data_IF_061318912999
#
_entry.id   IF_061318912999
#
_cell.length_a   1.000
_cell.length_b   1.000
_cell.length_c   1.000
_cell.angle_alpha   90.00
_cell.angle_beta   90.00
_cell.angle_gamma   90.00
#
_symmetry.space_group_name_H-M   'P 1'
#
loop_
_entity.id
_entity.type
_entity.pdbx_description
1 polymer ?
#
# COMPACT_ATOMS: atom_id res chain seq x y z
N UNK A 1 18.02 3.61 -2.41
CA UNK A 1 18.97 2.45 -2.25
C UNK A 1 19.91 2.10 -4.29
N UNK A 2 18.91 1.23 -5.03
CA UNK A 2 19.02 0.80 -5.97
C UNK A 2 19.52 2.15 -7.27
N UNK A 3 19.94 3.54 -7.11
CA UNK A 3 20.27 4.46 -7.46
C UNK A 3 21.63 4.77 -6.84
N UNK A 4 21.92 4.74 -5.42
CA UNK A 4 23.12 4.60 -4.73
C UNK A 4 24.19 3.36 -5.47
N UNK A 5 23.50 2.37 -5.55
CA UNK A 5 24.66 1.02 -6.25
C UNK A 5 24.50 1.11 -7.95
N UNK A 6 24.01 1.85 -8.48
CA UNK A 6 24.06 1.83 -9.87
C UNK A 6 24.33 3.06 -10.38
N UNK A 7 24.67 3.87 -9.86
CA UNK A 7 24.92 5.36 -10.62
C UNK A 7 23.43 5.95 -10.92
N UNK A 8 22.24 5.14 -11.24
CA UNK A 8 21.61 5.44 -12.16
C UNK A 8 20.58 6.63 -11.15
N UNK A 9 20.19 7.61 -12.38
CA UNK A 9 19.00 8.41 -11.75
C UNK A 9 17.55 8.37 -12.24
N UNK A 10 17.01 7.23 -11.57
CA UNK A 10 15.78 6.42 -12.02
C UNK A 10 14.72 7.04 -10.63
N UNK A 11 13.27 7.29 -10.77
CA UNK A 11 12.54 8.02 -10.07
C UNK A 11 12.07 6.56 -8.97
N UNK A 12 12.28 6.58 -7.92
CA UNK A 12 12.24 5.60 -6.53
C UNK A 12 11.12 6.11 -6.25
N UNK A 13 10.10 5.61 -6.55
CA UNK A 13 8.39 5.91 -5.52
C UNK A 13 8.40 4.18 -5.05
N UNK A 14 7.22 4.22 -3.92
CA UNK A 14 6.90 3.13 -3.60
C UNK A 14 5.47 3.40 -3.75
N UNK A 15 4.96 3.67 -5.01
CA UNK A 15 3.33 3.78 -4.65
C UNK A 15 2.35 2.77 -5.27
N UNK A 16 1.79 2.01 -4.13
CA UNK A 16 0.81 0.61 -4.50
C UNK A 16 0.19 0.90 -5.37
N UNK A 17 0.24 0.19 -6.20
CA UNK A 17 -0.80 0.48 -7.64
C UNK A 17 -0.16 0.41 -9.06
N UNK A 18 1.15 0.88 -8.71
CA UNK A 18 1.84 0.92 -10.05
C UNK A 18 2.30 -0.07 -10.46
N UNK A 19 2.08 -0.65 -11.65
CA UNK A 19 2.81 -1.78 -12.31
C UNK A 19 3.91 -2.21 -12.06
N UNK A 20 4.04 -3.40 -11.61
CA UNK A 20 5.52 -3.94 -10.99
C UNK A 20 6.52 -3.88 -11.71
N UNK A 21 6.63 -3.27 -12.25
CA UNK A 21 8.06 -3.11 -13.39
C UNK A 21 10.00 -3.87 -12.84
N UNK A 22 10.24 -4.62 -12.72
CA UNK A 22 11.42 -5.25 -12.64
C UNK A 22 12.28 -3.96 -13.33
N UNK A 23 12.82 -3.99 -12.36
CA UNK A 23 14.23 -3.27 -12.90
C UNK A 23 16.00 -3.91 -12.35
N UNK A 24 16.78 -3.67 -13.71
CA UNK A 24 17.87 -4.44 -14.25
C UNK A 24 18.99 -3.03 -14.53
N UNK A 25 19.83 -2.95 -13.44
CA UNK A 25 21.38 -2.46 -13.15
C UNK A 25 22.32 -2.78 -13.40
N UNK A 26 23.32 -2.29 -13.79
CA UNK A 26 24.83 -2.49 -13.35
C UNK A 26 25.40 -2.50 -12.19
N UNK A 27 25.92 -2.58 -11.48
CA UNK A 27 26.37 -2.30 -9.74
C UNK A 27 27.57 -1.13 -10.68
N UNK A 28 27.94 0.18 -9.84
CA UNK A 28 29.36 0.90 -10.36
C UNK A 28 30.13 0.60 -9.84
N UNK A 29 31.35 0.02 -10.70
CA UNK A 29 32.22 0.13 -10.62
C UNK A 29 32.83 -1.63 -10.88
N UNK A 30 31.53 -2.49 -11.41
CA UNK A 30 31.34 -3.64 -11.30
C UNK A 30 30.50 -4.51 -12.19
N UNK A 31 30.92 -4.10 -13.26
CA UNK A 31 30.28 -4.01 -14.79
C UNK A 31 29.89 -5.46 -15.08
N UNK A 32 30.47 -6.60 -14.14
CA UNK A 32 30.26 -7.55 -14.58
C UNK A 32 29.32 -8.36 -13.76
N UNK A 33 28.13 -7.31 -13.04
CA UNK A 33 27.47 -7.66 -12.08
C UNK A 33 26.20 -7.20 -12.00
N UNK A 34 25.06 -7.77 -12.57
CA UNK A 34 23.71 -7.10 -12.64
C UNK A 34 22.80 -7.34 -10.92
N UNK A 35 22.26 -6.20 -10.69
CA UNK A 35 21.34 -5.67 -9.67
C UNK A 35 20.11 -6.04 -10.16
N UNK A 36 19.35 -6.86 -9.78
CA UNK A 36 17.76 -6.27 -9.48
C UNK A 36 16.83 -5.80 -8.94
N UNK A 37 16.03 -4.57 -8.84
CA UNK A 37 15.36 -3.81 -8.28
C UNK A 37 14.12 -5.08 -8.03
N UNK A 38 13.23 -5.30 -7.12
CA UNK A 38 12.28 -5.63 -6.59
C UNK A 38 11.08 -4.75 -6.00
N UNK A 39 10.31 -5.29 -6.22
CA UNK A 39 9.17 -4.89 -5.17
C UNK A 39 9.13 -4.69 -3.82
N UNK A 40 9.04 -3.49 -3.43
CA UNK A 40 9.05 -3.56 -1.33
C UNK A 40 8.52 -4.52 -1.00
N UNK A 41 8.27 -5.72 -0.38
CA UNK A 41 7.44 -6.28 0.38
C UNK A 41 7.70 -6.70 1.91
N UNK A 42 6.90 -7.11 2.73
CA UNK A 42 7.22 -7.41 4.30
C UNK A 42 7.18 -8.98 4.35
N UNK A 43 6.30 -9.79 3.32
CA UNK A 43 6.49 -11.03 3.51
C UNK A 43 6.35 -11.41 2.19
N UNK A 44 6.99 -13.40 1.94
CA UNK A 44 6.49 -13.73 0.87
C UNK A 44 5.66 -14.69 0.65
N UNK A 45 4.60 -14.01 1.66
CA UNK A 45 3.27 -14.89 1.68
C UNK A 45 2.21 -14.24 0.18
N UNK A 46 1.58 -15.19 -0.46
CA UNK A 46 1.09 -14.41 -2.00
C UNK A 46 -0.16 -13.72 -1.84
N UNK A 47 -0.22 -12.79 -1.52
CA UNK A 47 -1.22 -11.72 -0.49
C UNK A 47 -1.65 -10.50 -1.67
N UNK A 48 -0.35 -10.02 -2.13
CA UNK A 48 -0.43 -8.63 -3.03
C UNK A 48 0.28 -9.22 -4.42
N UNK A 49 0.15 -8.79 -5.18
CA UNK A 49 0.84 -9.33 -6.56
C UNK A 49 2.29 -8.88 -6.42
N UNK A 50 3.30 -7.61 -5.50
CA UNK A 50 4.41 -7.76 -5.43
C UNK A 50 4.90 -8.06 -4.91
N UNK A 51 4.63 -9.20 -3.60
CA UNK A 51 4.58 -10.11 -2.96
C UNK A 51 4.99 -11.40 -4.36
N UNK A 52 3.97 -11.62 -4.89
CA UNK A 52 3.95 -12.91 -5.75
C UNK A 52 4.95 -12.54 -6.71
N UNK A 53 4.85 -11.63 -7.28
CA UNK A 53 6.56 -11.22 -8.52
C UNK A 53 7.62 -11.51 -7.51
N UNK A 54 7.72 -11.07 -5.87
CA UNK A 54 9.22 -10.81 -6.00
C UNK A 54 9.38 -12.73 -5.58
N UNK A 55 8.51 -12.98 -5.03
CA UNK A 55 8.63 -14.41 -4.73
C UNK A 55 8.81 -15.49 -6.12
N UNK A 56 8.31 -15.29 -6.51
CA UNK A 56 8.49 -16.13 -8.17
C UNK A 56 10.16 -15.71 -8.35
N UNK A 57 10.65 -14.69 -8.67
CA UNK A 57 11.54 -14.30 -8.97
C UNK A 57 12.53 -14.53 -8.31
N UNK A 58 12.96 -14.73 -6.99
CA UNK A 58 13.65 -15.33 -6.20
C UNK A 58 13.85 -17.05 -6.53
N UNK A 59 12.50 -17.62 -6.25
CA UNK A 59 12.40 -19.13 -6.48
C UNK A 59 12.77 -19.30 -8.03
N UNK A 60 11.75 -18.99 -8.92
CA UNK A 60 12.61 -19.54 -10.32
C UNK A 60 14.10 -18.62 -10.90
N UNK A 61 14.29 -17.71 -10.78
CA UNK A 61 15.67 -16.91 -10.93
C UNK A 61 16.58 -17.63 -10.15
N UNK A 62 16.58 -18.10 -9.16
CA UNK A 62 18.21 -18.29 -8.24
C UNK A 62 19.05 -17.27 -7.76
N UNK A 63 19.11 -16.37 -7.71
CA UNK A 63 20.28 -15.06 -7.53
C UNK A 63 21.03 -15.42 -7.00
N UNK A 64 22.09 -15.22 -7.48
CA UNK A 64 23.29 -15.75 -6.94
C UNK A 64 23.91 -15.30 -5.43
N UNK A 65 22.73 -13.97 -5.34
CA UNK A 65 23.15 -13.75 -3.82
C UNK A 65 21.57 -12.69 -3.96
N UNK A 66 21.41 -12.28 -2.58
CA UNK A 66 20.35 -11.28 -2.31
C UNK A 66 20.88 -10.11 -1.17
N UNK A 67 20.28 -8.79 -1.69
CA UNK A 67 20.95 -7.75 -0.17
C UNK A 67 19.34 -7.58 -0.06
N UNK A 68 19.01 -7.61 1.06
CA UNK A 68 17.93 -7.26 2.07
C UNK A 68 18.18 -6.42 2.35
N UNK A 69 17.40 -5.46 2.26
CA UNK A 69 17.17 -4.40 2.86
C UNK A 69 16.21 -3.64 3.96
N UNK A 70 16.96 -3.67 4.96
CA UNK A 70 15.95 -3.88 6.43
C UNK A 70 16.02 -2.26 7.33
N UNK A 71 14.71 -1.53 7.45
CA UNK A 71 14.91 -0.25 8.05
C UNK A 71 15.42 -0.20 9.76
N UNK A 72 16.39 0.27 9.93
CA UNK A 72 16.74 0.58 11.46
C UNK A 72 16.29 0.98 12.49
N UNK A 73 15.42 1.67 11.84
CA UNK A 73 14.15 2.29 13.18
C UNK A 73 12.83 1.46 13.64
N UNK A 74 13.06 0.54 12.49
CA UNK A 74 11.80 -0.37 13.05
C UNK A 74 12.00 -2.01 12.32
N UNK A 75 13.49 -2.32 13.08
CA UNK A 75 14.09 -3.63 13.04
C UNK A 75 12.86 -4.83 13.22
N UNK A 76 12.35 -4.98 13.87
CA UNK A 76 11.60 -5.95 14.46
C UNK A 76 10.38 -6.41 13.40
N UNK A 77 9.88 -5.58 12.97
CA UNK A 77 8.51 -5.88 11.37
C UNK A 77 9.53 -6.26 10.65
N UNK A 78 10.84 -5.57 10.38
CA UNK A 78 11.61 -5.68 8.97
C UNK A 78 12.39 -7.09 9.15
N UNK A 79 12.39 -7.64 9.83
CA UNK A 79 13.25 -9.11 9.86
C UNK A 79 12.35 -9.99 9.91
N UNK A 80 10.75 -9.80 10.20
CA UNK A 80 9.96 -11.22 9.74
C UNK A 80 10.04 -11.42 7.96
N UNK A 81 10.39 -11.06 7.25
CA UNK A 81 10.54 -11.02 5.51
C UNK A 81 12.27 -11.71 5.72
N UNK A 82 12.82 -10.91 6.34
CA UNK A 82 14.34 -11.55 6.66
C UNK A 82 14.26 -12.70 7.11
N UNK A 83 13.50 -13.24 8.42
CA UNK A 83 12.80 -14.55 8.27
C UNK A 83 13.41 -15.74 7.09
N UNK A 84 12.18 -15.10 6.29
CA UNK A 84 11.47 -16.50 5.65
C UNK A 84 12.83 -16.24 4.33
N UNK A 85 13.38 -15.14 4.27
CA UNK A 85 14.60 -15.02 2.63
C UNK A 85 15.85 -16.17 3.91
N UNK A 86 15.79 -15.88 4.59
CA UNK A 86 16.89 -17.53 5.30
C UNK A 86 16.44 -18.40 5.25
N UNK A 87 15.14 -18.65 5.31
CA UNK A 87 14.60 -20.14 4.89
C UNK A 87 14.63 -20.69 4.05
N UNK A 88 14.84 -19.60 2.95
CA UNK A 88 15.51 -20.40 1.14
C UNK A 88 17.08 -20.32 1.10
N UNK A 89 17.78 -20.09 2.25
CA UNK A 89 19.13 -21.11 1.87
C UNK A 89 20.14 -20.43 1.09
N UNK A 90 19.70 -18.74 0.52
CA UNK A 90 20.32 -18.17 -0.53
C UNK A 90 21.41 -17.31 0.07
N UNK A 91 22.71 -17.41 -0.20
CA UNK A 91 23.46 -16.08 -0.02
C UNK A 91 23.20 -14.73 -0.22
N UNK A 92 23.25 -14.32 1.26
CA UNK A 92 22.36 -13.09 1.44
C UNK A 92 23.08 -12.12 2.71
N UNK A 93 23.06 -10.93 2.48
CA UNK A 93 23.65 -9.91 3.11
C UNK A 93 22.50 -9.24 3.77
N UNK A 94 22.47 -8.63 4.54
CA UNK A 94 21.82 -7.77 5.46
C UNK A 94 22.14 -6.35 4.95
N UNK A 95 21.72 -5.13 4.67
CA UNK A 95 21.41 -3.67 4.33
C UNK A 95 20.74 -3.37 5.40
N UNK A 96 21.30 -3.15 6.76
CA UNK A 96 20.66 -2.07 7.85
C UNK A 96 20.41 -0.68 7.48
N UNK A 97 19.30 0.04 6.81
CA UNK A 97 19.68 0.86 6.25
C UNK A 97 18.77 2.61 7.48
N UNK A 98 18.91 3.86 7.11
CA UNK A 98 18.38 4.39 8.14
C UNK A 98 19.07 4.15 9.37
N UNK A 99 20.69 4.32 9.21
CA UNK A 99 20.93 4.06 11.00
C UNK A 99 21.68 5.51 10.95
N UNK A 100 21.34 6.77 10.57
CA UNK A 100 21.50 8.22 10.78
C UNK A 100 20.83 8.43 11.53
N UNK A 101 18.65 7.83 11.35
CA UNK A 101 18.01 8.58 11.60
C UNK A 101 18.20 7.69 13.27
N UNK A 102 18.73 6.20 13.40
CA UNK A 102 18.38 5.81 14.52
C UNK A 102 19.44 6.81 15.27
N UNK A 103 20.70 6.83 15.03
CA UNK A 103 21.45 7.45 15.73
C UNK A 103 20.96 8.76 16.16
N UNK A 104 20.32 9.11 15.66
CA UNK A 104 19.95 10.85 15.75
C UNK A 104 19.20 10.95 16.90
N UNK A 105 18.40 9.52 17.04
CA UNK A 105 17.01 9.60 18.26
C UNK A 105 18.08 8.68 19.39
N UNK A 106 19.16 8.48 19.01
CA UNK A 106 19.43 8.23 19.97
C UNK A 106 20.03 6.28 20.64
N UNK A 107 19.81 5.59 19.54
CA UNK A 107 19.66 4.02 19.39
C UNK A 107 20.77 3.36 18.99
N UNK A 108 21.34 2.42 18.80
CA UNK A 108 22.36 1.64 18.33
C UNK A 108 22.00 -0.12 17.68
N UNK A 109 22.69 -0.54 16.78
CA UNK A 109 22.58 -1.73 16.90
C UNK A 109 24.35 -2.12 17.19
N UNK A 110 24.39 -3.45 17.60
CA UNK A 110 25.05 -4.00 18.12
C UNK A 110 25.35 -4.85 16.73
N UNK A 111 26.52 -4.46 15.70
CA UNK A 111 26.23 -5.16 14.40
C UNK A 111 26.82 -6.70 14.35
N UNK A 112 27.68 -7.41 15.48
CA UNK A 112 28.07 -8.12 15.35
C UNK A 112 27.25 -9.84 15.95
N UNK A 113 27.00 -9.02 17.49
CA UNK A 113 25.54 -9.63 17.90
C UNK A 113 24.41 -9.72 16.67
N UNK A 114 24.26 -8.97 15.88
CA UNK A 114 23.10 -9.40 14.77
C UNK A 114 23.70 -10.21 13.75
N UNK A 115 24.48 -10.23 13.69
CA UNK A 115 25.18 -10.97 12.77
C UNK A 115 25.89 -12.24 13.28
N UNK A 116 25.49 -12.96 14.32
CA UNK A 116 25.97 -14.03 15.01
C UNK A 116 24.36 -14.58 14.97
N UNK A 117 23.49 -13.81 15.22
CA UNK A 117 22.22 -14.04 15.40
C UNK A 117 21.28 -14.60 14.48
N UNK A 118 21.70 -13.89 13.55
CA UNK A 118 21.26 -13.99 11.54
C UNK A 118 21.89 -14.96 11.13
N UNK A 119 23.03 -15.05 11.26
CA UNK A 119 24.42 -16.24 10.64
C UNK A 119 24.66 -15.75 9.29
N UNK A 120 24.17 -14.48 8.87
CA UNK A 120 25.02 -13.85 8.03
C UNK A 120 24.88 -12.30 7.66
N UNK A 121 25.99 -11.83 7.41
CA UNK A 121 26.69 -10.41 7.05
C UNK A 121 25.48 -9.02 7.01
N UNK A 122 25.80 -9.03 8.08
CA UNK A 122 24.67 -7.09 8.48
C UNK A 122 25.77 -6.31 8.37
N UNK A 123 25.32 -5.01 7.43
CA UNK A 123 26.47 -4.15 7.44
C UNK A 123 25.45 -2.39 6.92
N UNK A 124 25.66 -2.25 8.36
CA UNK A 124 25.18 -0.86 8.75
C UNK A 124 25.38 0.62 7.63
N UNK A 125 24.44 0.77 7.22
CA UNK A 125 24.44 1.81 5.69
C UNK A 125 23.18 3.18 6.20
N UNK A 126 23.48 4.36 5.34
CA UNK A 126 22.73 5.09 4.98
C UNK A 126 22.61 5.43 3.77
N UNK A 127 21.48 5.01 3.06
CA UNK A 127 21.45 5.55 1.49
C UNK A 127 20.80 6.68 1.28
N UNK A 128 20.62 7.29 2.29
CA UNK A 128 20.02 9.23 2.32
C UNK A 128 21.48 9.88 1.96
N UNK A 129 22.50 9.52 2.88
CA UNK A 129 23.79 9.69 3.03
C UNK A 129 25.20 9.33 2.56
N UNK A 130 24.94 7.93 1.64
CA UNK A 130 25.77 7.08 1.08
C UNK A 130 26.45 6.91 1.68
N UNK A 131 26.57 6.61 3.56
CA UNK A 131 27.30 5.92 4.03
C UNK A 131 27.29 4.45 3.89
N UNK A 132 28.53 3.69 3.83
CA UNK A 132 28.65 1.97 3.79
C UNK A 132 27.95 1.34 3.27
N UNK A 133 27.87 2.22 1.59
CA UNK A 133 27.38 1.64 0.71
C UNK A 133 28.36 0.70 0.02
N UNK A 134 30.18 1.44 -0.32
CA UNK A 134 30.92 0.53 -0.60
C UNK A 134 31.09 -1.04 0.08
N UNK A 135 31.10 -0.86 1.33
CA UNK A 135 31.51 -2.03 1.85
C UNK A 135 30.05 -2.96 1.80
N UNK A 136 29.09 -2.49 1.76
CA UNK A 136 27.75 -3.19 1.28
C UNK A 136 28.34 -3.80 -0.28
N UNK A 137 28.47 -3.02 -1.20
CA UNK A 137 28.88 -4.14 -2.80
C UNK A 137 29.90 -4.84 -2.01
N UNK A 138 30.74 -5.10 -1.75
CA UNK A 138 32.06 -5.42 -1.42
C UNK A 138 31.71 -6.85 -0.63
N UNK A 139 30.69 -7.28 0.70
CA UNK A 139 30.21 -7.93 0.80
C UNK A 139 29.50 -9.01 0.40
N UNK A 140 28.53 -8.52 -0.22
CA UNK A 140 27.34 -9.03 -1.39
C UNK A 140 28.13 -9.35 -2.54
N UNK A 141 28.96 -8.77 -3.58
CA UNK A 141 29.72 -9.20 -4.04
C UNK A 141 30.71 -10.65 -3.80
N UNK A 142 31.27 -10.45 -2.33
CA UNK A 142 31.57 -11.77 -1.72
C UNK A 142 30.86 -13.14 -1.59
N UNK A 143 29.71 -12.84 -0.79
CA UNK A 143 28.69 -13.46 -0.32
C UNK A 143 28.06 -14.25 -1.54
N UNK A 144 27.58 -13.69 -2.80
CA UNK A 144 27.52 -14.15 -4.17
C UNK A 144 28.66 -14.69 -5.12
N UNK A 145 29.58 -14.64 -4.88
CA UNK A 145 30.87 -14.88 -5.33
C UNK A 145 31.31 -16.40 -5.00
N UNK A 146 31.54 -16.57 -3.90
CA UNK A 146 31.48 -18.00 -2.71
C UNK A 146 30.58 -18.65 -2.23
N UNK A 147 29.16 -18.51 -2.81
CA UNK A 147 28.00 -18.64 -2.44
C UNK A 147 27.88 -19.10 -0.93
N UNK A 148 27.83 -18.03 -0.18
CA UNK A 148 28.23 -18.32 1.62
C UNK A 148 26.47 -18.54 1.61
N UNK A 149 26.15 -19.54 2.20
CA UNK A 149 24.53 -19.83 2.43
C UNK A 149 24.67 -19.14 4.17
N UNK A 150 23.47 -18.49 4.53
CA UNK A 150 22.66 -18.37 5.41
C UNK A 150 23.34 -19.98 7.01
N UNK A 151 24.17 -19.74 8.00
CA UNK A 151 24.38 -20.21 8.76
C UNK A 151 23.33 -20.94 9.87
N UNK A 152 22.30 -19.85 10.04
CA UNK A 152 21.22 -19.95 10.73
C UNK A 152 19.75 -20.07 9.64
N UNK A 153 19.02 -21.34 9.78
CA UNK A 153 18.07 -21.30 8.67
C UNK A 153 16.82 -22.44 9.79
N UNK A 154 17.19 -22.64 11.06
CA UNK A 154 15.91 -22.84 12.15
C UNK A 154 16.19 -21.82 13.55
N UNK A 155 14.84 -21.64 13.56
CA UNK A 155 14.45 -20.48 13.90
C UNK A 155 13.51 -21.13 15.20
N UNK A 156 13.23 -22.21 15.30
CA UNK A 156 12.37 -23.34 16.23
C UNK A 156 13.53 -23.67 17.43
N UNK A 157 12.73 -23.23 18.65
CA UNK A 157 13.20 -23.78 19.98
C UNK A 157 12.91 -25.32 19.93
N UNK A 158 14.10 -26.29 19.98
CA UNK A 158 13.77 -28.05 19.82
C UNK A 158 12.94 -28.59 21.15
N UNK A 159 12.36 -27.51 21.55
CA UNK A 159 11.05 -28.70 22.30
C UNK A 159 9.63 -27.84 22.29
N UNK A 160 9.73 -26.79 21.42
CA UNK A 160 8.53 -26.62 20.60
C UNK A 160 7.67 -27.65 19.87
N UNK A 161 6.31 -27.66 19.53
CA UNK A 161 5.32 -28.38 18.96
C UNK A 161 5.72 -28.14 17.64
N UNK A 162 5.71 -26.63 17.44
CA UNK A 162 6.15 -26.16 15.67
C UNK A 162 7.23 -26.72 15.33
N UNK A 163 8.17 -26.75 16.20
CA UNK A 163 9.30 -27.17 15.74
C UNK A 163 9.29 -29.07 15.23
N UNK A 164 8.35 -29.98 16.37
CA UNK A 164 8.21 -30.95 15.51
C UNK A 164 7.48 -31.12 14.33
N UNK A 165 6.41 -30.26 13.99
CA UNK A 165 5.52 -29.90 13.25
C UNK A 165 6.07 -29.84 11.80
N UNK A 166 7.08 -28.22 11.90
CA UNK A 166 7.52 -28.19 10.84
C UNK A 166 9.07 -29.05 10.29
N UNK A 167 9.56 -30.05 11.32
CA UNK A 167 10.46 -31.15 10.50
C UNK A 167 9.96 -32.79 10.12
N UNK A 168 8.49 -32.48 10.98
CA UNK A 168 7.71 -33.77 10.51
C UNK A 168 6.96 -33.64 8.98
N UNK A 169 7.04 -32.20 8.39
CA UNK A 169 6.20 -32.00 7.24
C UNK A 169 8.05 -31.87 6.24
N UNK A 170 9.10 -31.51 6.60
CA UNK A 170 10.09 -31.37 5.77
C UNK A 170 10.63 -32.71 5.53
N UNK A 171 10.35 -34.04 6.47
CA UNK A 171 10.65 -35.32 5.75
C UNK A 171 9.43 -35.50 5.12
N UNK A 172 8.36 -35.37 5.26
CA UNK A 172 7.13 -36.06 4.35
C UNK A 172 7.86 -35.35 2.82
N UNK A 173 7.73 -33.78 2.68
CA UNK A 173 8.02 -33.53 1.56
C UNK A 173 9.23 -33.49 1.08
N UNK A 174 10.39 -33.99 1.26
CA UNK A 174 11.99 -33.74 0.77
C UNK A 174 11.53 -33.91 -0.64
N UNK A 175 11.04 -35.21 -1.27
CA UNK A 175 11.02 -35.75 -2.24
C UNK A 175 10.68 -34.93 -3.39
N UNK A 176 9.73 -34.05 -3.10
CA UNK A 176 8.75 -33.34 -3.64
C UNK A 176 8.97 -31.95 -3.66
N UNK A 177 9.78 -31.52 -2.75
CA UNK A 177 10.45 -30.18 -2.63
C UNK A 177 11.87 -30.47 -3.33
N UNK A 178 12.69 -30.97 -3.65
CA UNK A 178 13.78 -31.29 -4.62
C UNK A 178 13.25 -31.62 -5.59
N UNK A 179 12.45 -32.19 -6.35
CA UNK A 179 12.00 -32.10 -7.97
C UNK A 179 11.35 -31.16 -8.12
N UNK A 180 11.12 -29.98 -7.45
CA UNK A 180 9.99 -28.93 -7.37
C UNK A 180 10.73 -27.63 -7.62
N UNK A 181 12.07 -28.28 -7.07
CA UNK A 181 13.95 -27.16 -7.31
C UNK A 181 13.27 -25.78 -5.75
N UNK A 182 12.44 -26.42 -4.82
CA UNK A 182 12.00 -25.35 -3.54
C UNK A 182 12.85 -26.17 -2.49
N UNK A 183 13.36 -24.74 -2.06
CA UNK A 183 13.83 -25.23 -0.74
C UNK A 183 13.24 -26.18 0.16
N UNK A 184 13.62 -27.17 1.14
CA UNK A 184 12.70 -27.84 2.38
C UNK A 184 12.39 -27.16 3.17
N UNK A 185 13.02 -26.67 3.65
CA UNK A 185 12.55 -25.88 5.07
C UNK A 185 11.51 -24.75 4.78
N UNK A 186 11.52 -23.66 3.58
CA UNK A 186 10.98 -22.84 3.05
C UNK A 186 9.41 -23.35 2.91
N UNK A 187 9.52 -24.27 1.86
CA UNK A 187 8.46 -25.00 1.56
C UNK A 187 7.61 -25.70 2.66
N UNK A 188 8.29 -26.25 4.04
CA UNK A 188 7.68 -27.16 4.85
C UNK A 188 7.10 -25.39 5.72
N UNK A 189 7.45 -24.70 5.75
CA UNK A 189 7.09 -23.37 6.64
C UNK A 189 6.12 -22.86 5.91
N UNK A 190 5.89 -22.81 4.48
CA UNK A 190 4.90 -22.30 3.77
C UNK A 190 3.78 -23.11 3.81
N UNK A 191 3.90 -24.38 3.67
CA UNK A 191 2.59 -25.60 4.38
C UNK A 191 1.97 -25.20 5.28
N UNK A 192 2.67 -25.42 6.56
CA UNK A 192 2.24 -25.20 7.86
C UNK A 192 1.25 -23.78 7.70
N UNK A 193 1.63 -22.36 7.42
CA UNK A 193 1.18 -21.10 7.04
C UNK A 193 -0.08 -21.06 6.16
N UNK A 194 -0.20 -22.40 5.73
CA UNK A 194 -1.62 -22.71 4.87
C UNK A 194 -1.52 -22.03 3.37
N UNK A 195 -0.07 -22.43 2.49
CA UNK A 195 0.09 -21.72 1.22
C UNK A 195 -0.64 -22.66 0.31
N UNK A 196 -1.48 -22.19 -0.35
CA UNK A 196 -1.83 -23.40 -1.51
C UNK A 196 -1.15 -23.54 -2.34
N UNK A 197 -0.41 -22.43 -3.16
CA UNK A 197 0.38 -22.03 -4.26
C UNK A 197 1.73 -23.25 -4.03
N UNK A 198 1.94 -23.02 -2.78
CA UNK A 198 3.30 -24.44 -2.72
C UNK A 198 2.75 -25.77 -2.77
N UNK A 199 1.61 -25.73 -1.91
CA UNK A 199 0.74 -26.93 -2.13
C UNK A 199 0.53 -27.86 -3.23
N UNK A 200 0.03 -27.18 -3.95
CA UNK A 200 -0.07 -27.16 -6.14
C UNK A 200 1.52 -27.40 -6.24
N UNK A 201 2.46 -26.87 -6.05
CA UNK A 201 3.29 -27.44 -6.92
C UNK A 201 4.09 -28.50 -6.77
N UNK A 202 4.01 -28.86 -5.34
CA UNK A 202 4.59 -30.40 -4.59
C UNK A 202 3.94 -31.07 -5.44
N UNK A 203 2.42 -30.95 -5.65
CA UNK A 203 1.78 -32.12 -6.49
C UNK A 203 2.11 -33.32 -5.71
N UNK A 204 1.63 -33.27 -3.65
CA UNK A 204 1.48 -34.55 -2.81
C UNK A 204 0.12 -35.29 -3.26
N UNK A 205 0.15 -36.72 -3.02
CA UNK A 205 -0.99 -37.65 -3.24
C UNK A 205 -1.64 -37.40 -2.24
N UNK A 206 -2.59 -37.92 -2.26
CA UNK A 206 -3.93 -37.74 -1.33
C UNK A 206 -3.35 -38.55 0.38
N UNK A 207 -2.79 -38.94 0.10
CA UNK A 207 -2.23 -39.84 1.35
C UNK A 207 -1.41 -39.30 2.15
N UNK A 208 -0.66 -38.27 1.52
CA UNK A 208 0.42 -37.25 2.35
C UNK A 208 -0.63 -36.14 2.10
N UNK A 209 -1.47 -35.51 1.54
CA UNK A 209 -2.00 -34.69 2.32
C UNK A 209 -3.08 -34.48 3.36
N UNK A 210 -3.54 -35.82 3.23
CA UNK A 210 -3.78 -36.50 4.71
C UNK A 210 -3.11 -36.34 5.91
N UNK A 211 -2.19 -36.52 5.62
CA UNK A 211 -1.21 -37.02 6.64
C UNK A 211 -0.22 -35.45 7.02
N UNK A 212 -0.33 -34.71 6.50
CA UNK A 212 0.04 -33.72 6.23
C UNK A 212 -0.90 -32.34 7.37
N UNK A 213 -2.17 -32.75 7.06
CA UNK A 213 -3.24 -32.15 7.44
C UNK A 213 -3.30 -32.90 9.27
N UNK A 214 -2.73 -33.90 9.50
CA UNK A 214 -2.67 -34.47 11.11
C UNK A 214 -1.55 -33.83 11.56
N UNK A 215 -0.47 -33.79 10.86
CA UNK A 215 0.61 -33.08 11.30
C UNK A 215 0.34 -31.64 12.04
N UNK A 216 -0.64 -30.99 11.03
CA UNK A 216 -1.22 -29.66 11.25
C UNK A 216 -1.95 -29.43 12.50
N UNK A 217 -2.95 -30.61 12.38
CA UNK A 217 -3.90 -30.53 13.47
C UNK A 217 -2.94 -30.71 14.86
N UNK A 218 -1.91 -32.09 14.84
CA UNK A 218 -1.44 -32.27 16.10
C UNK A 218 -0.74 -31.08 16.95
N UNK A 219 0.27 -30.01 15.44
CA UNK A 219 0.81 -28.98 16.26
C UNK A 219 -0.34 -27.64 16.42
N UNK A 220 -1.41 -27.91 15.57
CA UNK A 220 -2.44 -26.72 16.62
C UNK A 220 -2.95 -27.07 17.93
N UNK A 221 -3.10 -28.64 17.92
CA UNK A 221 -3.45 -28.87 19.87
C UNK A 221 -2.27 -28.63 20.79
N UNK A 222 -1.23 -28.91 20.23
CA UNK A 222 0.12 -28.31 21.38
C UNK A 222 0.30 -27.27 21.52
N UNK A 223 -0.39 -26.04 20.39
CA UNK A 223 0.62 -24.62 20.71
C UNK A 223 -0.79 -24.15 21.04
N UNK A 224 -2.03 -24.76 20.74
CA UNK A 224 -3.15 -23.65 21.09
C UNK A 224 -3.74 -22.72 20.32
N UNK A 225 -2.65 -22.40 18.75
CA UNK A 225 -3.08 -21.56 17.68
C UNK A 225 -3.09 -22.47 17.14
N UNK A 226 -3.69 -21.53 15.95
CA UNK A 226 -4.12 -22.08 14.39
C UNK A 226 -2.58 -22.18 13.85
N UNK A 227 -2.38 -23.00 12.83
CA UNK A 227 -1.33 -23.09 12.23
C UNK A 227 -0.40 -22.07 11.44
N UNK A 228 -1.42 -20.96 11.51
CA UNK A 228 -0.52 -19.62 10.70
C UNK A 228 0.14 -19.03 11.88
N UNK A 229 -0.29 -18.64 13.00
CA UNK A 229 -0.31 -18.31 13.84
C UNK A 229 0.82 -18.60 14.66
N UNK A 230 0.97 -20.20 15.05
CA UNK A 230 1.73 -20.76 15.47
C UNK A 230 3.29 -20.43 14.89
N UNK A 231 3.18 -20.47 13.33
CA UNK A 231 4.30 -20.24 12.57
C UNK A 231 4.59 -18.32 12.74
N UNK A 232 3.87 -17.55 12.82
CA UNK A 232 3.98 -16.15 13.05
C UNK A 232 4.46 -15.87 14.34
N UNK A 233 4.06 -16.95 15.24
CA UNK A 233 4.78 -16.62 16.77
C UNK A 233 5.75 -16.92 16.87
N UNK A 234 6.27 -18.12 16.51
CA UNK A 234 7.53 -18.47 16.29
C UNK A 234 9.05 -17.67 16.02
N UNK A 235 8.26 -17.23 15.05
CA UNK A 235 9.05 -16.02 14.26
C UNK A 235 9.50 -14.70 14.73
N UNK A 236 8.28 -14.43 15.33
CA UNK A 236 8.30 -13.19 16.55
C UNK A 236 9.38 -13.40 17.70
N UNK A 237 8.97 -14.45 17.91
CA UNK A 237 9.66 -14.75 19.36
C UNK A 237 11.25 -14.68 19.12
N UNK A 238 11.66 -15.56 17.96
CA UNK A 238 13.37 -15.49 17.79
C UNK A 238 13.52 -13.73 17.27
N UNK A 239 12.72 -12.97 16.57
CA UNK A 239 13.28 -11.92 16.37
C UNK A 239 13.18 -10.86 17.53
N UNK A 240 12.20 -10.96 18.15
CA UNK A 240 12.34 -10.36 19.96
C UNK A 240 13.51 -10.88 20.65
N UNK A 241 13.78 -12.47 20.50
CA UNK A 241 15.47 -12.75 21.21
C UNK A 241 16.68 -11.67 20.29
N UNK A 242 16.66 -11.71 19.38
CA UNK A 242 17.56 -11.10 18.27
C UNK A 242 17.96 -9.43 19.01
N UNK A 243 16.00 -8.79 18.64
CA UNK A 243 16.14 -7.56 18.73
C UNK A 243 16.77 -7.36 20.24
N UNK A 244 16.32 -8.18 21.22
CA UNK A 244 16.82 -7.80 22.65
C UNK A 244 18.14 -7.89 23.03
N UNK A 245 19.05 -8.86 22.18
CA UNK A 245 20.27 -8.65 22.49
C UNK A 245 20.94 -7.64 21.68
N UNK A 246 20.78 -7.01 20.50
CA UNK A 246 21.40 -6.65 19.31
C UNK A 246 20.88 -5.06 19.26
N UNK A 247 19.51 -4.81 19.80
CA UNK A 247 19.70 -3.43 19.47
C UNK A 247 19.28 -2.48 20.84
N UNK A 248 19.88 -1.74 20.34
CA UNK A 248 19.49 -0.32 22.01
C UNK A 248 18.90 0.13 21.22
N UNK A 249 17.32 -0.10 21.85
CA UNK A 249 16.14 1.05 21.53
C UNK A 249 16.22 2.83 22.02
N UNK A 250 16.11 3.50 20.75
CA UNK A 250 16.23 4.87 20.76
C UNK A 250 15.47 5.28 21.94
N UNK A 251 15.50 6.05 22.82
CA UNK A 251 14.70 7.22 23.59
C UNK A 251 13.59 7.75 23.23
N UNK A 252 12.72 7.52 23.23
CA UNK A 252 11.12 7.80 22.37
C UNK A 252 11.08 9.52 22.53
N UNK A 253 11.24 9.73 20.45
CA UNK A 253 11.48 11.01 20.09
C UNK A 253 10.36 11.79 20.39
N UNK A 254 10.72 12.80 20.81
CA UNK A 254 9.59 13.89 20.71
C UNK A 254 8.57 13.87 19.76
N UNK A 255 8.88 13.91 18.79
CA UNK A 255 8.56 13.98 17.28
C UNK A 255 7.21 12.65 17.38
N UNK A 256 7.74 11.32 17.69
CA UNK A 256 7.08 10.11 18.00
C UNK A 256 5.88 10.16 19.25
N UNK A 257 6.23 10.92 20.26
CA UNK A 257 5.42 11.36 21.47
C UNK A 257 3.97 11.95 20.62
N UNK A 258 4.42 13.06 20.17
CA UNK A 258 3.51 13.86 19.44
C UNK A 258 2.63 13.32 18.20
N UNK A 259 3.00 12.60 17.58
CA UNK A 259 2.12 11.54 17.00
C UNK A 259 1.72 10.97 17.12
N UNK A 260 1.96 9.71 18.45
CA UNK A 260 1.19 9.01 19.17
C UNK A 260 0.04 9.63 19.71
N UNK A 261 -0.04 11.20 20.28
CA UNK A 261 -1.27 11.73 21.01
C UNK A 261 -1.72 12.19 19.70
N UNK A 262 -1.59 12.60 18.35
CA UNK A 262 -2.00 12.91 16.88
C UNK A 262 -3.59 11.90 17.01
N UNK A 263 -2.44 10.56 16.68
CA UNK A 263 -3.27 9.20 16.28
C UNK A 263 -4.38 9.46 17.72
N UNK A 264 -3.75 9.50 19.07
CA UNK A 264 -4.76 8.91 19.88
C UNK A 264 -5.87 9.71 19.97
N UNK A 265 -6.30 11.02 19.07
CA UNK A 265 -6.78 11.77 18.99
C UNK A 265 -7.59 11.90 18.08
N UNK A 266 -7.32 11.41 16.66
CA UNK A 266 -7.60 11.07 15.47
C UNK A 266 -8.29 10.19 15.04
N UNK A 267 -7.61 8.82 15.49
CA UNK A 267 -7.99 6.98 15.74
C UNK A 267 -8.80 6.78 17.19
N UNK A 268 -9.05 7.77 17.59
CA UNK A 268 -10.04 7.45 18.66
C UNK A 268 -11.50 6.82 18.57
N UNK A 269 -11.64 5.64 19.49
CA UNK A 269 -13.22 5.31 19.12
C UNK A 269 -14.16 6.18 19.06
N UNK A 270 -13.93 7.30 19.65
CA UNK A 270 -15.25 8.25 19.64
C UNK A 270 -15.29 9.43 19.19
N UNK A 271 -13.59 9.87 18.92
CA UNK A 271 -12.98 10.88 18.21
C UNK A 271 -12.52 11.10 16.53
N UNK A 272 -12.33 9.70 16.12
CA UNK A 272 -12.28 10.02 14.93
C UNK A 272 -13.25 9.87 13.86
N UNK A 273 -14.25 9.40 13.99
CA UNK A 273 -15.48 9.94 13.27
C UNK A 273 -15.52 11.25 13.14
N UNK A 274 -15.54 11.95 14.23
CA UNK A 274 -16.11 13.58 14.41
C UNK A 274 -14.41 14.13 13.99
N UNK A 275 -13.47 13.82 13.68
CA UNK A 275 -12.35 14.45 13.42
C UNK A 275 -11.85 14.27 11.93
N UNK A 276 -12.56 13.03 11.30
CA UNK A 276 -12.65 13.00 9.74
C UNK A 276 -13.76 13.68 9.50
N UNK A 277 -15.34 13.88 9.64
CA UNK A 277 -16.29 14.79 9.00
C UNK A 277 -15.81 16.31 9.19
N UNK A 278 -15.03 16.44 10.07
CA UNK A 278 -14.73 18.02 10.55
C UNK A 278 -13.86 18.16 9.56
N UNK A 279 -12.36 17.61 9.80
CA UNK A 279 -11.54 17.82 8.68
C UNK A 279 -11.89 17.90 7.07
N UNK A 280 -12.41 17.13 6.28
CA UNK A 280 -13.30 17.18 5.25
C UNK A 280 -14.36 18.41 5.31
N UNK A 281 -14.99 18.72 6.00
CA UNK A 281 -16.06 19.68 6.08
C UNK A 281 -14.68 20.90 5.82
N UNK A 282 -13.88 21.32 6.48
CA UNK A 282 -12.82 22.49 6.04
C UNK A 282 -12.23 21.90 5.49
N UNK A 283 -11.70 21.06 4.47
CA UNK A 283 -11.27 20.70 3.16
C UNK A 283 -12.66 21.19 2.52
N UNK A 284 -13.74 20.69 2.16
CA UNK A 284 -14.34 21.41 1.34
C UNK A 284 -14.94 22.75 1.38
N UNK A 285 -14.99 23.29 2.31
CA UNK A 285 -15.40 24.80 2.71
C UNK A 285 -14.29 25.37 1.97
N UNK A 286 -12.94 25.22 2.48
CA UNK A 286 -12.25 25.85 1.89
C UNK A 286 -11.75 25.65 -0.10
N UNK A 287 -12.33 24.39 -0.63
CA UNK A 287 -12.03 24.15 -1.73
C UNK A 287 -13.14 25.02 -2.81
N UNK A 288 -14.90 24.77 -2.08
CA UNK A 288 -15.93 25.44 -2.75
C UNK A 288 -16.00 26.85 -2.48
N UNK A 289 -15.55 27.51 -1.29
CA UNK A 289 -16.40 29.01 -0.67
C UNK A 289 -15.03 29.65 -1.00
N UNK A 290 -13.93 29.71 -0.73
CA UNK A 290 -12.57 29.82 -0.65
C UNK A 290 -11.75 30.16 -1.83
N UNK A 291 -10.92 29.17 -1.47
CA UNK A 291 -9.49 29.30 -2.59
C UNK A 291 -10.48 28.91 -4.05
N UNK A 292 -10.60 27.38 -4.21
CA UNK A 292 -11.44 27.20 -5.59
C UNK A 292 -12.15 28.70 -6.09
N UNK A 293 -13.43 29.08 -5.03
CA UNK A 293 -14.26 29.70 -5.71
C UNK A 293 -13.81 31.30 -6.24
N UNK A 294 -12.36 31.97 -5.72
CA UNK A 294 -11.99 32.85 -5.61
C UNK A 294 -10.95 32.70 -7.24
N UNK A 295 -10.36 31.29 -7.20
CA UNK A 295 -9.71 31.38 -8.72
C UNK A 295 -10.67 31.05 -9.74
N UNK A 296 -11.31 30.47 -9.57
CA UNK A 296 -12.51 30.35 -10.13
C UNK A 296 -13.41 32.04 -10.84
N UNK A 297 -13.47 32.43 -10.38
CA UNK A 297 -13.92 34.27 -10.41
C UNK A 297 -12.88 35.23 -10.96
N UNK A 298 -11.63 34.23 -10.77
CA UNK A 298 -10.62 34.86 -11.51
C UNK A 298 -10.43 34.83 -13.15
N UNK A 299 -10.48 33.24 -13.39
CA UNK A 299 -10.52 32.69 -14.58
C UNK A 299 -11.58 32.64 -15.74
N UNK A 300 -13.00 32.84 -14.40
CA UNK A 300 -14.32 33.65 -15.30
C UNK A 300 -14.24 34.87 -16.20
N UNK A 301 -13.58 35.91 -15.33
CA UNK A 301 -12.97 37.58 -15.14
C UNK A 301 -11.85 37.03 -16.80
N UNK A 302 -10.75 36.52 -16.39
CA UNK A 302 -10.44 36.21 -17.74
C UNK A 302 -10.71 35.79 -19.00
N UNK A 303 -11.60 34.74 -19.38
CA UNK A 303 -12.75 34.20 -20.06
C UNK A 303 -13.40 35.25 -20.78
N UNK A 304 -14.09 36.15 -19.67
CA UNK A 304 -15.42 36.92 -20.36
C UNK A 304 -14.37 37.72 -20.72
N UNK A 305 -13.49 38.79 -20.24
CA UNK A 305 -12.42 39.62 -20.78
C UNK A 305 -12.38 39.60 -22.19
N UNK A 306 -11.71 37.69 -22.78
CA UNK A 306 -11.39 37.43 -23.71
C UNK A 306 -12.35 37.35 -24.67
N UNK A 307 -13.63 36.77 -24.56
CA UNK A 307 -14.63 36.61 -25.22
C UNK A 307 -15.51 38.14 -25.81
N UNK A 308 -14.63 38.86 -24.97
CA UNK A 308 -15.51 40.42 -24.79
C UNK A 308 -14.34 41.15 -26.18
N UNK A 309 -13.30 40.88 -25.72
CA UNK A 309 -12.66 41.43 -27.42
C UNK A 309 -12.63 40.85 -28.07
N UNK A 310 -12.64 39.41 -28.47
CA UNK A 310 -13.37 38.45 -29.68
C UNK A 310 -14.86 38.91 -30.01
N UNK A 311 -15.72 38.89 -29.56
CA UNK A 311 -16.84 40.37 -29.78
C UNK A 311 -16.74 41.02 -30.10
N UNK A 312 -16.04 42.32 -30.30
CA UNK A 312 -15.64 43.39 -30.33
C UNK A 312 -15.08 43.31 -32.02
N UNK A 313 -13.77 42.31 -31.85
CA UNK A 313 -13.16 42.28 -33.27
C UNK A 313 -14.08 41.66 -33.97
N UNK A 314 -14.94 40.63 -34.20
CA UNK A 314 -16.29 39.87 -34.80
C UNK A 314 -17.10 40.99 -35.13
N UNK A 315 -17.59 42.02 -34.69
CA UNK A 315 -18.88 42.71 -34.50
C UNK A 315 -18.06 43.73 -35.67
N UNK A 316 -16.78 44.61 -35.22
CA UNK A 316 -15.64 45.19 -36.23
C UNK A 316 -15.71 44.81 -37.81
N UNK A 317 -15.33 43.65 -37.61
CA UNK A 317 -14.92 43.22 -39.04
C UNK A 317 -16.60 42.43 -39.79
N UNK A 318 -17.43 42.52 -39.23
CA UNK A 318 -18.88 42.53 -39.97
C UNK A 318 -19.03 41.36 -40.16
N UNK A 319 -18.64 40.14 -39.46
CA UNK A 319 -18.78 38.49 -39.53
C UNK A 319 -20.37 38.01 -39.81
N UNK A 320 -20.82 37.15 -40.23
CA UNK A 320 -22.26 36.65 -40.35
C UNK A 320 -22.43 36.67 -39.01
N UNK A 321 -23.15 36.89 -38.78
CA UNK A 321 -24.41 36.58 -37.23
C UNK A 321 -24.24 35.08 -36.93
N UNK A 322 -24.88 34.15 -38.19
CA UNK A 322 -24.33 32.73 -37.61
C UNK A 322 -23.16 32.36 -36.70
N UNK A 323 -21.83 32.76 -38.03
CA UNK A 323 -20.63 32.64 -37.24
C UNK A 323 -20.11 33.10 -36.18
N UNK A 324 -21.02 34.34 -35.90
CA UNK A 324 -20.43 35.47 -34.52
C UNK A 324 -21.23 34.67 -33.50
N UNK A 325 -22.81 34.33 -33.46
CA UNK A 325 -22.96 33.37 -32.67
C UNK A 325 -22.96 31.81 -32.46
N UNK A 326 -21.90 31.30 -33.68
CA UNK A 326 -21.28 29.79 -33.23
C UNK A 326 -20.42 30.08 -32.38
N UNK A 327 -19.33 30.94 -32.47
CA UNK A 327 -18.31 31.55 -32.03
C UNK A 327 -18.33 31.82 -30.15
N UNK A 328 -19.17 33.11 -30.12
CA UNK A 328 -19.31 33.49 -28.83
C UNK A 328 -20.18 32.70 -27.98
N UNK A 329 -21.14 32.01 -28.55
CA UNK A 329 -22.26 31.41 -27.53
C UNK A 329 -22.11 30.24 -27.70
N UNK A 330 -21.35 29.59 -28.82
CA UNK A 330 -21.21 28.17 -28.56
C UNK A 330 -19.83 28.05 -28.57
N UNK A 331 -18.76 28.46 -28.91
CA UNK A 331 -17.44 28.09 -28.14
C UNK A 331 -17.16 28.94 -27.21
N UNK A 332 -17.21 29.90 -26.87
CA UNK A 332 -17.28 30.35 -25.76
C UNK A 332 -17.51 30.51 -24.42
N UNK A 333 -18.99 30.48 -24.96
CA UNK A 333 -19.97 30.41 -23.71
C UNK A 333 -19.42 28.60 -23.38
N UNK A 334 -19.64 27.61 -24.25
CA UNK A 334 -19.35 26.19 -23.95
C UNK A 334 -18.16 26.05 -23.12
N UNK A 335 -16.76 26.17 -24.00
CA UNK A 335 -15.73 25.88 -23.58
C UNK A 335 -15.31 26.55 -22.15
N UNK A 336 -16.43 27.85 -21.95
CA UNK A 336 -15.35 29.08 -21.10
C UNK A 336 -16.43 28.42 -19.46
N UNK A 337 -17.19 27.80 -19.97
CA UNK A 337 -18.28 27.71 -18.89
C UNK A 337 -17.56 26.04 -18.18
N UNK A 338 -17.03 24.96 -19.40
CA UNK A 338 -16.45 23.73 -18.50
C UNK A 338 -14.79 24.42 -17.73
N UNK A 339 -13.90 25.20 -18.65
CA UNK A 339 -12.78 25.70 -18.07
C UNK A 339 -13.08 26.33 -16.50
N UNK A 340 -14.19 26.72 -16.39
CA UNK A 340 -14.59 27.53 -15.25
C UNK A 340 -14.41 26.44 -13.32
N UNK A 341 -14.54 25.41 -14.07
CA UNK A 341 -14.20 24.36 -12.77
C UNK A 341 -13.10 23.87 -12.77
N UNK A 342 -12.26 23.94 -13.49
CA UNK A 342 -10.88 23.49 -13.72
C UNK A 342 -10.23 23.96 -12.18
N UNK A 343 -10.16 24.92 -11.72
CA UNK A 343 -9.49 25.57 -10.56
C UNK A 343 -10.23 25.20 -9.23
N UNK A 344 -11.24 25.12 -9.15
CA UNK A 344 -12.17 23.72 -7.77
C UNK A 344 -11.77 22.42 -7.90
N UNK A 345 -11.02 21.98 -9.27
CA UNK A 345 -10.93 20.48 -9.37
C UNK A 345 -9.34 20.46 -8.68
N UNK A 346 -8.44 21.67 -9.23
CA UNK A 346 -7.22 21.42 -8.63
C UNK A 346 -6.86 21.90 -7.55
N UNK A 347 -7.65 22.51 -6.77
CA UNK A 347 -7.74 22.55 -5.69
C UNK A 347 -8.08 21.85 -5.04
N UNK A 348 -8.91 20.76 -5.22
CA UNK A 348 -9.52 20.02 -4.18
C UNK A 348 -8.54 18.93 -4.07
N UNK A 349 -7.47 18.25 -5.28
CA UNK A 349 -6.63 17.52 -5.54
C UNK A 349 -5.34 17.99 -4.56
N UNK A 350 -5.28 19.68 -5.00
CA UNK A 350 -4.04 19.70 -4.15
C UNK A 350 -4.80 19.37 -2.25
N UNK A 351 -5.91 19.59 -1.67
CA UNK A 351 -5.72 19.34 -0.81
C UNK A 351 -6.05 17.72 0.08
N UNK A 352 -6.32 17.40 -1.09
CA UNK A 352 -6.48 15.85 -1.02
C UNK A 352 -4.93 15.14 -1.52
N UNK A 353 -4.21 15.98 -2.08
CA UNK A 353 -2.84 15.22 -2.23
C UNK A 353 -1.61 15.47 -0.86
N UNK A 354 -2.36 16.37 -0.24
CA UNK A 354 -1.69 17.22 0.96
C UNK A 354 -2.81 16.21 2.26
N UNK A 355 -3.84 15.66 2.46
CA UNK A 355 -3.98 14.54 3.42
C UNK A 355 -3.67 12.85 3.02
N UNK A 356 -2.90 12.62 1.72
CA UNK A 356 -2.46 11.58 1.67
C UNK A 356 -1.20 11.55 1.65
N UNK A 357 -0.68 12.41 1.52
CA UNK A 357 0.96 12.70 1.98
C UNK A 357 1.52 12.85 3.71
N UNK A 358 0.20 14.11 4.35
CA UNK A 358 0.22 13.56 5.88
C UNK A 358 0.26 12.41 6.31
N UNK A 359 -0.71 11.52 5.62
CA UNK A 359 -0.41 9.84 5.86
C UNK A 359 -2.21 10.13 6.82
N UNK A 360 -2.69 10.92 6.76
CA UNK A 360 -3.88 11.29 7.07
C UNK A 360 -4.86 10.19 6.21
N UNK A 361 -5.16 10.05 5.56
CA UNK A 361 -5.60 8.55 4.75
C UNK A 361 -5.49 7.54 5.11
N UNK A 362 -4.23 6.94 5.53
CA UNK A 362 -4.29 5.92 5.96
C UNK A 362 -4.61 5.36 7.66
N UNK A 363 -4.69 6.79 8.27
CA UNK A 363 -5.15 6.62 9.26
C UNK A 363 -6.82 6.61 9.10
N UNK A 364 -7.91 7.18 8.32
CA UNK A 364 -8.95 7.39 8.19
C UNK A 364 -9.75 6.06 7.43
N UNK A 365 -8.91 5.29 6.59
CA UNK A 365 -8.73 3.57 6.04
C UNK A 365 -9.14 2.87 7.36
N UNK A 366 -8.26 3.18 8.65
CA UNK A 366 -8.43 2.14 9.74
C UNK A 366 -9.71 2.10 10.29
N UNK A 367 -10.05 3.86 10.45
CA UNK A 367 -11.23 4.25 11.29
C UNK A 367 -12.25 3.24 10.33
N UNK A 368 -12.41 3.88 9.13
CA UNK A 368 -13.26 2.99 8.41
C UNK A 368 -13.27 1.51 7.84
N UNK A 369 -12.66 0.79 8.02
CA UNK A 369 -12.32 -0.69 7.95
C UNK A 369 -13.35 -1.43 8.90
N UNK A 370 -13.72 -1.15 10.18
CA UNK A 370 -14.60 -2.08 10.70
C UNK A 370 -15.95 -1.80 10.29
N UNK A 371 -16.57 -0.79 9.85
CA UNK A 371 -17.68 -0.31 9.24
C UNK A 371 -18.06 -0.46 7.62
N UNK A 372 -16.77 -0.23 6.45
CA UNK A 372 -17.10 -0.85 5.60
C UNK A 372 -16.89 -2.46 5.21
N UNK A 373 -16.42 -3.36 6.40
CA UNK A 373 -16.09 -4.88 6.27
C UNK A 373 -17.78 -5.12 6.44
N UNK A 374 -18.25 -4.17 7.16
CA UNK A 374 -20.09 -5.00 7.09
C UNK A 374 -20.41 -4.81 5.72
N UNK A 375 -19.92 -4.24 4.91
CA UNK A 375 -20.60 -3.68 3.71
C UNK A 375 -20.02 -4.78 2.46
N UNK A 376 -18.97 -5.50 2.93
CA UNK A 376 -18.31 -6.43 2.30
C UNK A 376 -16.93 -5.73 1.57
N UNK A 377 -16.12 -4.61 2.03
CA UNK A 377 -15.29 -3.46 1.31
C UNK A 377 -14.45 -3.74 2.50
N UNK A 378 -12.82 -3.38 2.27
CA UNK A 378 -11.83 -2.99 3.15
C UNK A 378 -12.13 -1.37 3.24
N UNK A 379 -11.08 -1.33 4.39
CA UNK A 379 -11.20 0.25 4.80
C UNK A 379 -10.43 1.07 4.18
N UNK A 380 -9.40 0.77 3.39
CA UNK A 380 -8.94 1.24 1.85
C UNK A 380 -9.72 1.39 0.83
N UNK A 381 -10.86 1.36 0.55
CA UNK A 381 -11.74 2.14 -0.37
C UNK A 381 -12.35 3.05 -0.05
N UNK A 382 -12.18 3.48 0.86
CA UNK A 382 -13.00 5.05 1.39
C UNK A 382 -12.57 5.99 0.70
N UNK A 383 -11.18 5.96 0.59
CA UNK A 383 -10.51 7.15 -0.11
C UNK A 383 -10.81 7.22 -1.37
N UNK A 384 -10.71 5.99 -2.32
CA UNK A 384 -11.68 6.48 -3.84
C UNK A 384 -13.20 7.04 -3.45
N UNK A 385 -13.80 6.56 -2.68
CA UNK A 385 -15.00 6.58 -2.23
C UNK A 385 -15.48 8.41 -2.17
N UNK A 386 -14.57 8.88 -0.79
CA UNK A 386 -14.04 10.49 -0.77
C UNK A 386 -13.88 11.00 -1.77
N UNK A 387 -12.65 10.26 -2.35
CA UNK A 387 -12.60 11.46 -3.94
C UNK A 387 -13.98 11.83 -4.27
N UNK A 388 -14.73 10.36 -4.83
CA UNK A 388 -15.99 10.22 -5.18
C UNK A 388 -16.84 11.72 -5.20
N UNK A 389 -16.84 11.99 -3.85
CA UNK A 389 -17.62 13.33 -3.53
C UNK A 389 -17.12 14.39 -4.15
N UNK A 390 -15.64 14.71 -4.57
CA UNK A 390 -15.40 15.77 -5.44
C UNK A 390 -15.45 15.66 -7.27
N UNK A 391 -15.32 14.50 -6.90
CA UNK A 391 -15.30 13.91 -8.56
C UNK A 391 -15.04 12.54 -8.61
N UNK A 392 -16.29 12.26 -9.69
CA UNK A 392 -16.68 10.44 -9.89
C UNK A 392 -15.17 10.11 -10.34
N UNK A 393 -14.96 11.10 -11.29
CA UNK A 393 -13.60 10.08 -12.21
C UNK A 393 -12.16 9.64 -11.88
N UNK A 394 -11.86 10.81 -10.97
CA UNK A 394 -10.61 10.46 -10.10
C UNK A 394 -10.71 9.29 -9.04
N UNK A 395 -12.02 9.66 -8.38
CA UNK A 395 -12.20 8.22 -7.44
C UNK A 395 -12.45 7.32 -8.05
N UNK A 396 -12.75 6.94 -9.30
CA UNK A 396 -12.35 5.48 -9.90
C UNK A 396 -11.33 5.35 -9.96
N UNK A 397 -10.31 6.67 -10.86
CA UNK A 397 -9.23 6.04 -10.94
C UNK A 397 -8.57 5.61 -9.38
N UNK A 398 -8.35 6.52 -8.76
CA UNK A 398 -8.05 5.82 -6.72
C UNK A 398 -8.53 4.78 -6.80
N UNK A 399 -9.63 3.75 -7.70
CA UNK A 399 -9.65 2.46 -7.04
C UNK A 399 -8.34 1.66 -7.65
N UNK A 400 -7.28 2.05 -8.63
CA UNK A 400 -6.50 1.14 -9.05
C UNK A 400 -5.76 0.81 -8.04
N UNK A 401 -5.32 1.96 -6.75
CA UNK A 401 -4.51 1.48 -5.48
C UNK A 401 -5.39 0.29 -4.64
N UNK A 402 -6.30 0.23 -4.78
CA UNK A 402 -6.91 -1.36 -4.25
C UNK A 402 -6.58 -2.89 -4.57
N UNK A 403 -5.66 -3.37 -3.50
CA UNK A 403 -5.09 -4.77 -3.61
C UNK A 403 -5.60 -5.67 -4.47
N UNK A 404 -7.22 -6.02 -3.94
CA UNK A 404 -8.43 -6.59 -3.96
C UNK A 404 -9.40 -6.40 -5.49
N UNK A 405 -9.01 -7.20 -6.40
CA UNK A 405 -10.05 -6.80 -7.45
C UNK A 405 -11.36 -6.83 -7.48
N UNK A 406 -11.65 -7.75 -6.42
CA UNK A 406 -13.12 -7.94 -5.79
C UNK A 406 -13.64 -6.23 -5.26
N UNK A 407 -12.66 -5.76 -4.38
CA UNK A 407 -13.05 -4.56 -3.80
C UNK A 407 -13.18 -3.37 -5.02
N UNK A 408 -11.94 -3.54 -5.73
CA UNK A 408 -11.75 -2.36 -6.84
C UNK A 408 -13.31 -2.22 -7.42
N UNK A 409 -13.48 -3.66 -8.31
CA UNK A 409 -14.17 -3.78 -8.94
C UNK A 409 -15.64 -3.15 -8.25
N UNK A 410 -15.73 -3.83 -6.85
CA UNK A 410 -17.07 -2.92 -6.36
C UNK A 410 -16.88 -1.63 -6.05
N UNK A 411 -15.93 -0.67 -5.62
CA UNK A 411 -15.72 0.38 -5.49
C UNK A 411 -15.76 0.97 -6.59
N UNK A 412 -15.47 0.95 -7.50
CA UNK A 412 -15.66 1.71 -9.03
C UNK A 412 -17.35 1.56 -9.30
N UNK A 413 -17.79 0.69 -8.95
CA UNK A 413 -19.53 0.42 -8.90
C UNK A 413 -20.45 1.34 -7.61
N UNK A 414 -19.52 1.36 -6.76
CA UNK A 414 -20.58 2.38 -5.78
C UNK A 414 -20.02 3.84 -5.79
N UNK A 415 -18.56 4.26 -6.24
CA UNK A 415 -18.48 5.63 -6.38
C UNK A 415 -19.43 6.66 -7.25
N UNK A 416 -19.79 6.15 -8.14
CA UNK A 416 -21.28 7.01 -9.07
C UNK A 416 -22.06 7.11 -7.98
N UNK A 417 -22.79 6.89 -7.39
CA UNK A 417 -23.66 7.00 -5.90
C UNK A 417 -23.40 8.39 -5.14
N UNK A 418 -21.85 8.27 -4.67
CA UNK A 418 -21.73 9.61 -4.48
C UNK A 418 -22.10 10.66 -5.37
N UNK A 419 -22.75 11.80 -4.62
CA UNK A 419 -23.15 12.76 -5.33
C UNK A 419 -22.12 13.97 -4.94
N UNK A 420 -21.32 14.06 -6.62
CA UNK A 420 -20.17 14.89 -6.83
C UNK A 420 -20.45 16.23 -7.13
N UNK A 421 -19.36 17.48 -7.35
CA UNK A 421 -19.77 18.54 -7.59
C UNK A 421 -20.39 19.32 -8.81
N UNK A 422 -20.15 18.11 -9.64
CA UNK A 422 -20.84 18.47 -10.77
C UNK A 422 -22.17 18.24 -10.91
N UNK A 423 -22.90 17.79 -9.91
CA UNK A 423 -24.02 17.10 -9.81
C UNK A 423 -25.29 18.25 -9.27
N UNK A 424 -24.18 19.48 -8.15
CA UNK A 424 -24.85 20.54 -7.68
C UNK A 424 -25.89 21.29 -8.89
N UNK A 425 -25.27 21.33 -9.42
CA UNK A 425 -26.02 22.49 -10.91
C UNK A 425 -27.35 22.24 -11.19
N UNK A 426 -27.38 20.60 -11.35
CA UNK A 426 -28.59 19.75 -11.66
C UNK A 426 -29.53 19.48 -10.55
N UNK A 427 -29.22 19.34 -9.36
CA UNK A 427 -29.92 19.62 -7.99
C UNK A 427 -30.10 20.54 -7.72
N UNK A 428 -29.85 21.73 -8.06
CA UNK A 428 -29.94 23.42 -7.81
C UNK A 428 -30.98 23.75 -9.05
N UNK A 429 -31.14 23.27 -10.48
CA UNK A 429 -31.67 23.80 -10.95
C UNK A 429 -33.18 23.13 -10.96
N UNK A 430 -33.07 21.59 -9.96
CA UNK A 430 -34.45 21.28 -9.87
C UNK A 430 -35.11 21.42 -8.80
N UNK A 431 -34.35 21.84 -7.71
CA UNK A 431 -34.67 22.23 -6.71
C UNK A 431 -34.92 23.67 -6.62
N UNK A 432 -34.74 24.58 -7.43
CA UNK A 432 -35.39 26.16 -7.61
C UNK A 432 -36.31 25.55 -8.30
N UNK A 433 -36.69 24.95 -9.17
CA UNK A 433 -38.10 24.70 -10.20
C UNK A 433 -39.12 24.08 -9.35
N UNK A 434 -38.98 22.85 -8.79
CA UNK A 434 -39.86 22.10 -7.96
C UNK A 434 -40.29 22.47 -6.35
N UNK A 435 -39.11 23.21 -5.64
CA UNK A 435 -39.40 23.30 -3.87
C UNK A 435 -38.35 24.92 -3.80
N UNK A 436 -38.99 25.74 -4.75
CA UNK A 436 -38.25 27.35 -4.10
C UNK A 436 -38.63 27.45 -2.73
N UNK A 437 -39.62 27.06 -1.73
CA UNK A 437 -39.34 27.09 -0.37
C UNK A 437 -38.58 26.48 0.37
N UNK A 438 -38.11 25.26 -0.22
CA UNK A 438 -37.10 24.30 0.41
C UNK A 438 -36.22 24.03 -0.56
N UNK A 439 -35.24 24.28 -0.77
CA UNK A 439 -34.57 23.82 -1.96
C UNK A 439 -32.98 23.05 -0.73
N UNK A 440 -33.09 24.12 -0.03
CA UNK A 440 -31.51 23.69 0.71
C UNK A 440 -32.51 22.17 1.42
N UNK A 441 -33.62 21.92 1.91
CA UNK A 441 -33.82 20.70 2.51
C UNK A 441 -34.16 19.86 1.68
N UNK A 442 -34.12 19.79 0.16
CA UNK A 442 -34.68 18.65 -0.75
C UNK A 442 -33.05 18.60 -1.35
N UNK A 443 -32.00 19.65 -1.55
CA UNK A 443 -30.38 19.11 -1.45
C UNK A 443 -30.05 18.30 -1.37
N UNK A 444 -30.14 18.51 0.42
CA UNK A 444 -29.71 17.88 1.18
C UNK A 444 -30.54 16.08 1.48
N UNK A 445 -31.45 16.08 1.56
CA UNK A 445 -32.29 15.27 1.09
C UNK A 445 -31.74 14.16 -0.35
N UNK A 446 -31.30 14.71 -1.32
CA UNK A 446 -30.92 14.04 -2.44
C UNK A 446 -29.19 13.47 -1.93
N UNK A 447 -28.59 14.33 -1.38
CA UNK A 447 -27.22 13.72 -1.05
C UNK A 447 -27.67 12.59 -0.06
N UNK A 448 -28.30 12.79 0.89
CA UNK A 448 -28.28 11.50 2.05
C UNK A 448 -29.14 10.41 1.27
N UNK A 449 -29.67 10.41 -0.14
CA UNK A 449 -30.49 9.45 0.15
C UNK A 449 -29.44 8.63 -1.31
N UNK A 450 -28.37 9.60 -2.15
CA UNK A 450 -27.40 8.83 -3.29
C UNK A 450 -26.71 8.11 -2.02
N UNK A 451 -26.18 8.90 -0.69
CA UNK A 451 -25.50 7.35 -0.02
C UNK A 451 -26.35 6.19 0.88
N UNK A 452 -27.84 6.75 1.18
CA UNK A 452 -28.39 5.47 1.13
C UNK A 452 -28.25 4.42 0.30
N UNK A 453 -28.55 4.71 -0.80
CA UNK A 453 -28.49 3.95 -2.63
C UNK A 453 -27.04 3.45 -2.63
N UNK A 454 -26.34 3.76 -2.28
CA UNK A 454 -25.05 3.46 -2.25
C UNK A 454 -24.70 1.90 -0.86
N UNK A 455 -25.03 2.29 0.13
CA UNK A 455 -25.07 1.19 0.91
C UNK A 455 -25.87 0.31 0.72
N UNK A 456 -27.38 0.69 -0.05
CA UNK A 456 -27.84 -0.43 -0.29
C UNK A 456 -27.13 -1.44 -1.23
N UNK A 457 -26.79 -0.97 -2.33
CA UNK A 457 -26.42 -1.43 -3.33
C UNK A 457 -24.86 -1.93 -2.93
N UNK A 458 -24.05 -1.68 -2.17
CA UNK A 458 -23.22 -2.23 -1.28
C UNK A 458 -23.71 -3.58 -0.94
N UNK A 459 -24.84 -4.02 -0.06
CA UNK A 459 -24.72 -5.01 0.59
C UNK A 459 -25.78 -5.89 -0.52
N UNK A 460 -26.19 -5.39 -1.33
CA UNK A 460 -27.04 -6.13 -2.76
C UNK A 460 -25.87 -7.08 -3.32
N UNK A 461 -24.44 -6.01 -3.79
CA UNK A 461 -23.44 -6.66 -4.47
C UNK A 461 -22.61 -7.91 -3.75
N UNK A 462 -22.31 -7.36 -2.15
CA UNK A 462 -22.33 -8.52 -1.31
C UNK A 462 -22.59 -9.74 -1.43
N UNK A 463 -23.88 -9.74 -1.54
CA UNK A 463 -24.78 -10.99 -1.60
C UNK A 463 -24.73 -11.54 -2.79
N UNK A 464 -24.91 -10.92 -4.17
CA UNK A 464 -25.10 -11.83 -5.42
C UNK A 464 -23.59 -11.48 -6.04
N UNK A 465 -23.00 -10.07 -7.05
CA UNK A 465 -21.73 -10.55 -7.51
C UNK A 465 -20.25 -10.68 -6.97
N UNK A 466 -20.39 -10.52 -5.29
CA UNK A 466 -19.29 -10.72 -5.48
C UNK A 466 -18.80 -10.99 -3.56
N UNK A 467 -19.57 -12.07 -3.63
CA UNK A 467 -19.06 -13.04 -2.68
C UNK A 467 -17.98 -13.12 -2.22
N UNK A 468 -17.52 -13.66 -0.86
CA UNK A 468 -16.32 -13.87 -0.29
C UNK A 468 -16.28 -12.71 0.99
N UNK A 469 -15.22 -12.47 1.57
CA UNK A 469 -14.64 -11.83 2.36
C UNK A 469 -13.78 -11.10 2.10
N UNK A 470 -13.78 -9.56 2.62
CA UNK A 470 -12.86 -8.44 2.26
C UNK A 470 -11.62 -8.64 2.78
N UNK A 471 -10.43 -8.65 2.24
CA UNK A 471 -8.86 -8.73 2.70
C UNK A 471 -8.76 -7.71 3.73
N UNK A 472 -8.76 -7.73 5.30
CA UNK A 472 -8.56 -7.52 6.31
C UNK A 472 -7.33 -6.52 6.55
N UNK A 473 -7.17 -5.64 6.66
CA UNK A 473 -5.86 -4.79 6.77
C UNK A 473 -4.96 -4.83 8.36
N UNK A 474 -6.16 -5.55 9.62
CA UNK A 474 -5.36 -6.68 10.35
C UNK A 474 -4.04 -8.00 10.14
N UNK A 475 -4.47 -8.40 8.91
CA UNK A 475 -3.94 -9.26 8.12
C UNK A 475 -2.68 -8.99 7.50
N UNK A 476 -2.46 -7.73 7.24
CA UNK A 476 -1.55 -6.67 6.38
C UNK A 476 -0.46 -6.60 7.43
#
# INVERSE_FOLDING_TARGET
>A
MFNQLTGSKQHVGNFPGVTVDRKDGVIKGHNNTLITDLPGIYSMSPYSSEEIVTREFVIREKPKGIINIVDATNIERNLYLTMQLLELGFPMVVALNMMDELRENGGSVLVNEMEEALGVPVIPISAAKAEGIEELIQHAIHVAKYQEKPLETDFCRKEEGVHRGIHAVMHLIEDHAEKAEIPVRFAASKIMEGDEKILEQLNLTENEKNLLEDISRQTEEETGLDRAAAIAQMRFAYIEDVCSESVIKPKESREHLRSRKIDRFLTGKYTGIPAFVGIMAVVFWLTFNVIGAFLQGLLESGITALTDVVDHAMTAAHVNSVVHSLVIDGIFSGVGGVLSFLPIIVTLFFFLSLLEDSGYMARVAFIMDKLLRKLGLSGRSIVPMLVGFGCTVPGVMASRTLPSERDRKMTILLTPFMSCTAKLPIYAFFTAAFFPKRGALVMIGLYVFGIVMGILMALIFKKTAFKGEALSLIHI
#
